data_IF_454662323853
#
_entry.id   IF_454662323853
#
_cell.length_a   1.000
_cell.length_b   1.000
_cell.length_c   1.000
_cell.angle_alpha   90.00
_cell.angle_beta   90.00
_cell.angle_gamma   90.00
#
_symmetry.space_group_name_H-M   'P 1'
#
loop_
_entity.id
_entity.type
_entity.pdbx_description
1 polymer ?
#
# COMPACT_ATOMS: atom_id res chain seq x y z
N UNK A 1 4.32 9.77 -84.52
CA UNK A 1 3.73 9.11 -83.88
C UNK A 1 3.52 9.84 -82.56
N UNK A 2 2.28 9.84 -82.09
CA UNK A 2 1.71 10.22 -80.69
C UNK A 2 2.28 9.28 -79.19
N UNK A 3 1.52 9.93 -77.80
CA UNK A 3 1.05 10.77 -77.65
C UNK A 3 2.01 11.60 -76.71
N UNK A 4 1.18 12.44 -76.00
CA UNK A 4 1.17 13.54 -74.84
C UNK A 4 0.40 12.85 -73.95
N UNK A 5 1.08 12.72 -72.38
CA UNK A 5 0.46 12.91 -71.37
C UNK A 5 1.18 13.31 -70.05
N UNK A 6 -0.03 14.45 -69.88
CA UNK A 6 0.48 15.42 -68.53
C UNK A 6 -0.10 14.96 -67.26
N UNK A 7 0.62 15.28 -65.72
CA UNK A 7 -0.25 15.94 -64.82
C UNK A 7 -0.19 14.44 -64.16
N UNK A 8 0.83 14.87 -62.62
CA UNK A 8 -0.74 14.90 -61.67
C UNK A 8 0.59 15.17 -60.12
N UNK A 9 0.27 16.12 -59.63
CA UNK A 9 0.95 16.80 -58.44
C UNK A 9 0.32 15.68 -57.34
N UNK A 10 1.59 14.93 -56.60
CA UNK A 10 1.38 14.50 -54.98
C UNK A 10 2.19 14.82 -54.26
N UNK A 11 1.40 16.06 -53.78
CA UNK A 11 1.96 16.15 -51.77
C UNK A 11 1.23 15.31 -50.99
N UNK A 12 2.62 13.96 -50.79
CA UNK A 12 2.38 13.35 -49.67
C UNK A 12 2.93 14.29 -48.33
N UNK A 13 1.59 14.63 -47.65
CA UNK A 13 1.30 15.21 -46.30
C UNK A 13 0.46 13.53 -45.71
N UNK A 14 0.39 13.24 -44.77
CA UNK A 14 -0.40 12.32 -43.98
C UNK A 14 0.03 11.29 -43.84
N UNK A 15 0.99 10.94 -43.02
CA UNK A 15 1.31 9.93 -42.00
C UNK A 15 2.27 9.74 -41.14
N UNK A 16 1.97 10.30 -40.43
CA UNK A 16 2.41 10.69 -38.41
C UNK A 16 2.08 9.22 -38.02
N UNK A 17 2.86 8.51 -38.25
CA UNK A 17 2.70 7.33 -37.42
C UNK A 17 3.30 8.07 -36.25
N UNK A 18 2.02 8.64 -35.24
CA UNK A 18 1.89 7.84 -33.79
C UNK A 18 2.68 6.50 -33.52
N UNK A 19 4.29 6.59 -33.51
CA UNK A 19 4.83 5.71 -32.88
C UNK A 19 4.51 5.84 -31.25
N UNK A 20 3.66 4.91 -30.94
CA UNK A 20 2.94 4.81 -29.80
C UNK A 20 4.50 4.41 -28.83
N UNK A 21 5.28 5.30 -28.43
CA UNK A 21 6.41 4.95 -27.95
C UNK A 21 6.03 3.76 -26.71
N UNK A 22 6.74 2.81 -26.24
CA UNK A 22 6.19 1.72 -25.14
C UNK A 22 5.54 2.85 -24.27
N UNK A 23 4.35 1.98 -23.96
CA UNK A 23 3.07 2.31 -23.19
C UNK A 23 3.93 1.73 -21.62
N UNK A 24 4.84 2.78 -20.97
CA UNK A 24 5.35 2.75 -19.93
C UNK A 24 3.61 2.14 -18.99
N UNK A 25 3.45 0.67 -19.29
CA UNK A 25 2.05 0.07 -18.98
C UNK A 25 1.83 0.28 -17.75
N UNK A 26 1.28 1.62 -17.18
CA UNK A 26 0.75 2.01 -15.65
C UNK A 26 -0.46 1.30 -15.35
N UNK A 27 -0.35 0.83 -13.88
CA UNK A 27 -1.59 0.37 -13.25
C UNK A 27 -2.86 0.57 -13.60
N UNK A 28 -3.31 -0.34 -14.11
CA UNK A 28 -5.11 -0.16 -14.72
C UNK A 28 -5.55 0.65 -13.01
N UNK A 29 -6.27 1.52 -13.75
CA UNK A 29 -7.20 2.75 -12.75
C UNK A 29 -8.17 1.60 -11.76
N UNK A 30 -8.32 0.51 -12.45
CA UNK A 30 -9.47 -0.36 -11.74
C UNK A 30 -8.97 -1.03 -10.46
N UNK A 31 -7.96 -1.34 -10.54
CA UNK A 31 -7.61 -1.50 -9.48
C UNK A 31 -7.35 -0.80 -8.05
N UNK A 32 -7.06 0.34 -8.39
CA UNK A 32 -7.19 1.55 -6.99
C UNK A 32 -8.47 1.76 -6.36
N UNK A 33 -9.35 1.07 -7.72
CA UNK A 33 -11.00 1.54 -7.20
C UNK A 33 -11.23 0.68 -5.92
N UNK A 34 -10.61 -0.32 -5.91
CA UNK A 34 -10.88 -1.36 -4.97
C UNK A 34 -11.03 -1.08 -3.49
N UNK A 35 -11.85 -1.00 -2.58
CA UNK A 35 -11.73 -1.07 -1.57
C UNK A 35 -11.31 -2.13 -0.37
N UNK A 36 -10.11 -2.02 0.24
CA UNK A 36 -10.27 -3.74 0.76
C UNK A 36 -9.67 -2.94 2.63
N UNK A 37 -10.11 -3.42 3.42
CA UNK A 37 -9.26 -3.36 4.88
C UNK A 37 -9.00 -5.01 5.63
N UNK A 38 -8.67 -5.09 6.32
CA UNK A 38 -8.40 -6.47 7.22
C UNK A 38 -9.32 -6.44 7.97
N UNK A 39 -9.34 -7.78 8.49
CA UNK A 39 -10.58 -8.17 9.00
C UNK A 39 -10.55 -9.47 9.96
N UNK A 40 -10.90 -9.63 11.38
CA UNK A 40 -9.71 -10.55 11.78
C UNK A 40 -10.24 -12.03 11.72
N UNK A 41 -11.45 -12.66 11.26
CA UNK A 41 -11.94 -13.86 10.34
C UNK A 41 -11.83 -13.76 9.21
N UNK A 42 -10.78 -12.49 8.55
CA UNK A 42 -10.18 -12.90 7.34
C UNK A 42 -9.23 -13.29 7.24
N UNK A 43 -8.37 -13.50 6.05
CA UNK A 43 -6.86 -14.33 5.82
C UNK A 43 -6.23 -13.77 4.39
N UNK A 44 -4.71 -13.22 4.74
CA UNK A 44 -4.63 -12.77 3.49
C UNK A 44 -3.11 -12.90 3.32
N UNK A 45 -1.99 -12.85 2.49
CA UNK A 45 -0.95 -14.12 2.26
C UNK A 45 0.48 -12.87 2.59
N UNK A 46 1.18 -13.63 2.46
CA UNK A 46 2.66 -13.44 2.32
C UNK A 46 2.85 -12.33 3.91
N UNK A 47 2.58 -12.90 4.76
CA UNK A 47 3.26 -12.68 6.54
C UNK A 47 4.46 -11.96 6.74
N UNK A 48 5.00 -10.80 7.07
CA UNK A 48 6.16 -10.23 7.11
C UNK A 48 6.98 -9.31 6.04
N UNK A 49 5.80 -9.91 4.34
CA UNK A 49 6.73 -9.00 3.31
C UNK A 49 6.26 -8.09 3.44
N UNK A 50 6.66 -6.82 2.85
CA UNK A 50 6.11 -5.62 2.34
C UNK A 50 4.90 -5.30 1.62
N UNK A 51 4.11 -5.60 1.68
CA UNK A 51 2.28 -5.79 1.24
C UNK A 51 2.48 -4.58 -0.14
N UNK A 52 2.94 -3.24 0.44
CA UNK A 52 3.02 -2.26 -0.85
C UNK A 52 4.22 -2.28 -2.13
N UNK A 53 4.51 -3.23 -1.96
CA UNK A 53 5.30 -4.09 -3.12
C UNK A 53 4.37 -4.55 -4.01
N UNK A 54 3.30 -4.86 -3.62
CA UNK A 54 2.46 -5.50 -4.99
C UNK A 54 0.89 -4.37 -5.02
N UNK A 55 0.70 -3.96 -3.49
CA UNK A 55 -0.52 -3.06 -3.46
C UNK A 55 -0.04 -1.05 -3.28
N UNK A 56 1.20 -1.39 -3.55
CA UNK A 56 1.40 0.12 -3.60
C UNK A 56 0.85 0.73 -5.28
N UNK A 57 1.38 2.02 -5.64
CA UNK A 57 1.05 2.67 -6.36
C UNK A 57 2.15 1.77 -7.61
N UNK A 58 3.26 1.05 -8.56
CA UNK A 58 4.12 0.66 -8.72
C UNK A 58 3.49 -0.80 -8.83
N UNK A 59 2.79 -1.16 -8.13
CA UNK A 59 1.84 -2.62 -7.59
C UNK A 59 1.30 -3.11 -8.76
N UNK A 60 0.94 -4.51 -9.12
CA UNK A 60 -0.01 -5.09 -9.65
C UNK A 60 -1.87 -5.87 -9.05
N UNK A 61 -1.16 -5.59 -8.00
CA UNK A 61 -2.33 -6.18 -7.00
C UNK A 61 -3.46 -5.18 -6.28
N UNK A 62 -4.72 -5.64 -6.55
CA UNK A 62 -5.76 -4.76 -6.26
C UNK A 62 -6.05 -3.80 -5.08
N UNK A 63 -6.39 -2.88 -5.03
CA UNK A 63 -6.46 -2.23 -3.70
C UNK A 63 -5.11 -1.60 -3.44
N UNK A 64 -4.88 0.04 -3.55
CA UNK A 64 -3.79 0.71 -3.15
C UNK A 64 -3.74 0.67 -1.83
N UNK A 65 -2.83 0.26 -0.87
CA UNK A 65 -2.81 0.27 0.40
C UNK A 65 -2.25 1.38 0.89
N UNK A 66 -2.69 2.08 1.64
CA UNK A 66 -2.05 3.52 2.58
C UNK A 66 -1.98 3.22 3.47
N UNK A 67 -1.90 2.19 4.36
CA UNK A 67 -1.79 1.35 5.59
C UNK A 67 -1.35 0.15 5.39
N UNK A 68 -0.63 -0.74 5.79
CA UNK A 68 -0.43 -2.10 5.87
C UNK A 68 0.99 -2.43 6.67
N UNK A 69 0.72 -3.89 7.44
CA UNK A 69 1.54 -4.86 7.97
C UNK A 69 1.41 -5.62 8.37
N UNK A 70 2.84 -6.79 8.93
CA UNK A 70 2.08 -7.96 10.36
C UNK A 70 3.07 -7.58 11.54
N UNK A 71 1.74 -7.75 12.07
CA UNK A 71 1.88 -7.63 13.45
C UNK A 71 2.88 -8.96 14.01
N UNK A 72 3.39 -9.37 15.21
CA UNK A 72 4.08 -10.17 15.56
C UNK A 72 3.52 -10.24 16.92
N UNK A 73 3.83 -11.13 17.93
CA UNK A 73 3.70 -11.66 19.20
C UNK A 73 5.53 -10.66 19.68
N UNK A 74 6.45 -11.08 19.48
CA UNK A 74 7.97 -10.91 19.59
C UNK A 74 8.51 -10.47 18.37
N UNK A 75 9.96 -10.35 18.47
CA UNK A 75 10.81 -10.44 17.34
C UNK A 75 10.78 -11.45 16.21
N UNK A 76 11.53 -12.60 17.07
CA UNK A 76 11.20 -13.73 16.50
C UNK A 76 9.76 -14.91 16.55
N UNK A 77 9.13 -14.01 17.39
CA UNK A 77 7.04 -14.75 17.41
C UNK A 77 6.69 -14.84 16.68
N UNK A 78 5.48 -16.09 16.20
CA UNK A 78 4.37 -15.77 15.30
C UNK A 78 3.85 -14.79 14.99
N UNK A 79 3.09 -14.53 14.32
CA UNK A 79 2.26 -13.14 13.29
C UNK A 79 0.87 -13.25 14.81
N UNK A 80 1.09 -12.11 14.91
CA UNK A 80 -0.39 -11.81 15.92
C UNK A 80 -1.73 -11.40 15.67
N UNK A 81 -3.06 -12.47 15.02
CA UNK A 81 -3.73 -12.54 14.58
C UNK A 81 -4.95 -11.98 15.36
N UNK A 82 -4.45 -11.35 16.62
CA UNK A 82 -5.50 -10.78 17.88
C UNK A 82 -4.99 -8.98 18.36
N UNK A 83 -3.73 -9.39 17.27
CA UNK A 83 -3.13 -7.55 17.06
C UNK A 83 -4.51 -6.56 16.83
N UNK A 84 -4.14 -5.47 17.30
CA UNK A 84 -4.92 -3.91 17.04
C UNK A 84 -4.13 -2.93 16.66
N UNK A 85 -3.96 -2.33 15.63
CA UNK A 85 -3.20 -1.13 15.40
C UNK A 85 -3.93 0.20 15.11
N UNK A 86 -3.09 1.23 16.34
CA UNK A 86 -3.83 2.60 16.20
C UNK A 86 -2.94 3.87 15.24
N UNK A 87 -3.26 4.14 15.10
CA UNK A 87 -2.43 5.58 14.49
C UNK A 87 -3.30 6.46 15.27
N UNK A 88 -2.01 7.66 16.09
CA UNK A 88 -3.21 8.69 16.39
C UNK A 88 -1.67 9.95 16.26
N UNK A 89 -2.78 11.37 16.65
CA UNK A 89 -2.26 12.54 16.08
C UNK A 89 -0.79 12.75 17.26
N UNK A 90 -0.56 12.17 18.14
CA UNK A 90 0.47 12.10 19.34
C UNK A 90 0.80 11.44 20.25
N UNK A 91 2.38 11.22 20.37
CA UNK A 91 2.81 10.11 21.60
C UNK A 91 2.06 9.54 22.25
N UNK A 92 2.82 7.91 22.40
CA UNK A 92 2.04 7.15 23.40
C UNK A 92 0.70 6.98 23.37
N UNK A 93 0.29 7.20 21.97
CA UNK A 93 -1.08 6.65 22.01
C UNK A 93 -2.34 7.73 22.07
N UNK A 94 -1.76 8.94 22.66
CA UNK A 94 -2.41 10.13 22.72
C UNK A 94 -3.04 10.57 21.73
N UNK A 95 -3.71 12.13 22.30
CA UNK A 95 -4.42 12.70 20.83
C UNK A 95 -5.84 11.87 20.29
N UNK A 96 -5.57 12.75 18.99
CA UNK A 96 -7.00 11.78 18.19
C UNK A 96 -6.64 10.70 17.50
N UNK A 97 -6.75 9.60 17.85
CA UNK A 97 -7.12 8.40 17.17
C UNK A 97 -7.71 8.89 15.43
N UNK A 98 -6.66 8.71 14.83
CA UNK A 98 -6.78 8.77 12.97
C UNK A 98 -7.35 7.41 12.37
N UNK A 99 -6.90 6.39 12.84
CA UNK A 99 -7.02 5.06 12.12
C UNK A 99 -6.87 4.07 13.37
N UNK A 100 -8.38 2.98 13.23
CA UNK A 100 -8.08 1.61 14.22
C UNK A 100 -8.21 0.13 13.17
N UNK A 101 -6.97 -0.52 12.79
CA UNK A 101 -7.17 -1.76 12.10
C UNK A 101 -7.16 -2.58 12.86
N UNK A 102 -7.49 -3.53 12.58
CA UNK A 102 -7.51 -4.92 13.48
C UNK A 102 -7.09 -6.25 12.48
N UNK A 103 -5.59 -6.65 13.01
CA UNK A 103 -4.98 -7.92 11.94
C UNK A 103 -6.02 -8.75 11.92
N UNK A 104 -5.84 -9.51 10.64
CA UNK A 104 -6.09 -10.91 9.82
C UNK A 104 -5.91 -12.44 10.56
N UNK A 105 -6.54 -12.99 10.03
CA UNK A 105 -6.04 -14.66 10.92
C UNK A 105 -4.64 -15.00 10.60
N UNK A 106 -4.11 -13.93 9.43
CA UNK A 106 -2.48 -14.20 9.54
C UNK A 106 -1.62 -13.23 10.03
N UNK A 107 -1.96 -12.35 10.98
CA UNK A 107 -1.41 -11.67 11.62
C UNK A 107 -1.36 -9.89 10.54
N UNK A 108 -2.03 -10.04 9.42
CA UNK A 108 -1.58 -8.66 8.51
C UNK A 108 -3.07 -7.68 9.20
N UNK A 109 -2.58 -6.28 8.72
CA UNK A 109 -3.09 -5.60 8.75
C UNK A 109 -3.41 -4.37 7.91
N UNK A 110 -4.12 -3.78 7.06
CA UNK A 110 -4.07 -3.53 6.09
C UNK A 110 -5.27 -2.48 5.84
N UNK A 111 -5.43 -1.48 4.92
CA UNK A 111 -6.48 -0.77 4.62
C UNK A 111 -6.48 -0.13 2.86
N UNK A 112 -7.49 0.38 2.19
CA UNK A 112 -7.19 1.74 1.17
C UNK A 112 -7.65 2.44 1.33
N UNK A 113 -8.50 2.82 2.84
CA UNK A 113 -8.53 4.16 3.47
C UNK A 113 -7.55 5.24 3.29
N UNK A 114 -8.53 6.63 2.94
CA UNK A 114 -7.42 8.07 2.52
C UNK A 114 -7.07 8.31 3.85
N UNK A 115 -5.10 8.18 4.01
CA UNK A 115 -4.82 8.71 5.26
C UNK A 115 -4.02 9.85 4.71
N UNK A 116 -3.50 10.87 6.07
CA UNK A 116 -3.07 12.24 5.56
C UNK A 116 -1.89 12.43 5.53
N UNK A 117 -1.12 11.30 4.71
CA UNK A 117 0.59 11.43 4.59
C UNK A 117 0.74 11.86 3.60
N UNK A 118 1.82 12.17 2.88
CA UNK A 118 2.52 12.68 4.01
C UNK A 118 2.83 14.31 4.45
N UNK A 119 1.69 14.30 4.57
CA UNK A 119 0.87 16.23 5.30
C UNK A 119 0.78 15.99 6.77
N UNK A 120 0.98 14.91 7.42
CA UNK A 120 0.58 14.81 8.75
C UNK A 120 1.51 13.47 9.47
N UNK A 121 2.35 13.53 10.54
CA UNK A 121 2.89 12.73 10.95
C UNK A 121 1.69 12.10 11.82
N UNK A 122 1.53 10.67 11.82
CA UNK A 122 1.18 9.99 13.13
C UNK A 122 1.97 9.13 14.09
N UNK A 123 1.25 8.69 15.33
CA UNK A 123 2.02 7.47 16.05
C UNK A 123 1.45 6.26 16.26
N UNK A 124 2.02 5.17 15.59
CA UNK A 124 1.57 3.87 15.66
C UNK A 124 1.41 3.33 16.55
N UNK A 125 0.97 2.65 17.80
CA UNK A 125 0.38 1.79 18.42
C UNK A 125 -0.04 0.32 18.30
N UNK A 126 0.96 -0.38 18.75
CA UNK A 126 0.25 -1.92 18.67
C UNK A 126 -0.51 -2.08 20.24
N UNK A 127 -1.33 -2.94 19.89
CA UNK A 127 -2.15 -3.55 21.11
C UNK A 127 -3.01 -5.30 20.64
N UNK A 128 -2.96 -5.87 22.09
CA UNK A 128 -3.59 -6.56 21.90
C UNK A 128 -5.13 -7.06 22.65
N UNK A 129 -6.02 -7.41 21.59
CA UNK A 129 -7.14 -7.61 22.64
C UNK A 129 -7.79 -8.46 23.83
N UNK A 130 -6.71 -9.51 23.76
CA UNK A 130 -7.15 -10.21 24.91
C UNK A 130 -6.07 -10.18 25.79
N UNK A 131 -4.91 -8.75 26.25
CA UNK A 131 -4.54 -8.44 27.55
C UNK A 131 -4.03 -6.70 27.41
N UNK A 132 -3.64 -6.55 28.31
CA UNK A 132 -3.38 -4.78 28.75
C UNK A 132 -2.13 -4.92 27.79
N UNK A 133 -0.90 -5.91 27.10
CA UNK A 133 0.41 -5.58 26.45
C UNK A 133 -0.05 -4.28 24.83
N UNK A 134 1.17 -3.77 25.30
CA UNK A 134 1.02 -2.88 23.91
C UNK A 134 2.75 -2.38 23.84
N UNK A 135 2.89 -2.41 22.39
CA UNK A 135 4.12 -1.31 22.33
C UNK A 135 3.61 -0.25 21.50
N UNK A 136 4.69 0.53 21.06
CA UNK A 136 4.64 1.84 20.28
C UNK A 136 5.60 2.40 19.74
N UNK A 137 6.08 3.17 18.53
CA UNK A 137 6.83 3.16 18.27
C UNK A 137 7.22 5.30 18.99
N UNK A 138 8.42 4.98 19.08
CA UNK A 138 8.92 6.49 20.10
C UNK A 138 8.98 7.90 18.98
N UNK A 139 8.74 7.04 17.49
CA UNK A 139 8.81 8.38 16.63
C UNK A 139 7.81 8.30 15.85
N UNK A 140 7.21 9.55 15.49
CA UNK A 140 5.94 9.03 14.60
C UNK A 140 6.23 8.89 12.98
N UNK A 141 5.69 8.22 12.61
CA UNK A 141 5.49 8.04 11.03
C UNK A 141 5.08 8.78 10.16
N UNK A 142 5.80 9.15 8.58
CA UNK A 142 5.17 9.77 7.44
C UNK A 142 4.53 9.02 6.66
N UNK A 143 4.13 7.47 6.82
CA UNK A 143 4.06 6.31 5.98
C UNK A 143 3.09 5.11 6.56
N UNK A 144 2.34 4.49 5.82
CA UNK A 144 1.73 3.30 6.73
C UNK A 144 2.62 2.48 5.23
N UNK A 145 3.66 2.22 5.04
CA UNK A 145 4.50 1.39 4.47
C UNK A 145 5.03 0.07 5.94
N UNK A 146 4.46 -0.01 6.51
CA UNK A 146 5.01 -0.78 7.72
C UNK A 146 6.05 -1.44 7.87
N UNK A 147 6.17 -2.50 6.72
CA UNK A 147 7.00 -3.34 6.88
C UNK A 147 7.60 -3.17 5.44
N UNK A 148 8.09 -1.79 5.15
CA UNK A 148 9.08 -0.83 4.43
C UNK A 148 10.40 -0.53 5.54
N UNK A 149 10.01 -0.52 6.86
CA UNK A 149 11.53 -0.26 8.06
C UNK A 149 10.95 -1.48 8.83
N UNK A 150 9.89 -1.98 9.26
CA UNK A 150 9.29 -3.26 9.96
C UNK A 150 9.71 -4.17 8.94
N UNK A 151 10.88 -5.02 8.56
CA UNK A 151 11.46 -6.37 8.10
C UNK A 151 12.29 -7.14 9.04
N UNK A 152 12.69 -8.68 9.06
CA UNK A 152 13.27 -9.36 9.72
C UNK A 152 13.36 -8.89 10.73
N UNK A 153 14.83 -8.65 11.25
CA UNK A 153 15.01 -8.34 12.86
C UNK A 153 14.43 -7.15 13.82
N UNK A 154 13.54 -6.85 12.52
CA UNK A 154 12.92 -5.54 13.52
C UNK A 154 11.20 -5.65 13.18
N UNK A 155 10.24 -6.39 13.48
CA UNK A 155 9.25 -6.60 12.68
C UNK A 155 8.46 -5.75 13.31
N UNK A 156 7.09 -5.31 13.47
CA UNK A 156 5.99 -4.25 13.95
C UNK A 156 5.72 -5.56 15.33
N UNK A 157 6.11 -5.62 16.52
CA UNK A 157 5.93 -6.53 17.42
C UNK A 157 5.32 -5.94 18.74
N UNK A 158 4.69 -6.39 19.49
CA UNK A 158 4.05 -6.55 21.10
C UNK A 158 4.92 -5.89 22.05
N UNK A 159 6.15 -7.04 22.23
CA UNK A 159 7.13 -7.44 23.06
C UNK A 159 8.52 -6.65 23.20
#
# INVERSE_FOLDING_TARGET
MAPVLALMTGAWACGSSEEEGPSVAGRSPALDSVSLKSQRDGTSHEAGANCMACHGPNGTAPGLFTVAGTAFASPEGPPLSDAVVTLSTAPNGGGTVVLTLEADASGNFYTTETMPFPEQSLFPRLTRRTSTAFNFMSFPTMSGACNSCHAGNNPVDLE
#
